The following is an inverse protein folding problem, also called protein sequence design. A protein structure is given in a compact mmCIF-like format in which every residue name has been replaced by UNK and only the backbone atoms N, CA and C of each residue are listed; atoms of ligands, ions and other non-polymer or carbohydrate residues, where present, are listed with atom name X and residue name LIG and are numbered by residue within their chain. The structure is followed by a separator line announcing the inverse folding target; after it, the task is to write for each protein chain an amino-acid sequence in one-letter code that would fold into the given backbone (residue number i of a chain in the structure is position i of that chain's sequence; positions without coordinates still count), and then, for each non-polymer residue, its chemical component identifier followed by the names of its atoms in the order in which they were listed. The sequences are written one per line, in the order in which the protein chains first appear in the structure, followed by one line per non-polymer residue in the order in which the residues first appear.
data_IF_903856221548
#
_entry.id   IF_903856221548
#
_cell.length_a   1.000
_cell.length_b   1.000
_cell.length_c   1.000
_cell.angle_alpha   90.00
_cell.angle_beta   90.00
_cell.angle_gamma   90.00
#
_symmetry.space_group_name_H-M   'P 1'
#
loop_
_entity.id
_entity.type
_entity.pdbx_description
1 polymer ?
#
# COMPACT_ATOMS: atom_id res chain seq x y z
N UNK A 1 -1.15 6.73 35.66
CA UNK A 1 -0.31 6.29 35.22
C UNK A 1 -0.81 5.01 33.81
N UNK A 2 -1.29 5.34 32.59
CA UNK A 2 -2.21 3.93 31.80
C UNK A 2 -0.71 3.54 30.96
N UNK A 3 -0.60 2.04 31.85
CA UNK A 3 0.17 1.45 30.68
C UNK A 3 -0.34 1.12 29.69
N UNK A 4 -0.41 1.70 28.67
CA UNK A 4 -0.37 0.85 27.27
C UNK A 4 -0.14 0.02 26.75
N UNK A 5 -1.02 -1.30 26.94
CA UNK A 5 -0.83 -2.51 26.71
C UNK A 5 0.24 -2.61 25.43
N UNK A 6 1.02 -2.77 24.68
CA UNK A 6 1.86 -2.98 23.89
C UNK A 6 1.60 -4.00 22.81
N UNK A 7 0.62 -3.69 21.86
CA UNK A 7 -0.05 -4.95 21.04
C UNK A 7 1.17 -5.41 20.57
N UNK A 8 1.48 -6.74 20.92
CA UNK A 8 2.63 -7.35 20.14
C UNK A 8 2.16 -7.52 18.86
N UNK A 9 3.14 -7.54 17.74
CA UNK A 9 3.01 -7.69 16.69
C UNK A 9 2.62 -8.74 15.76
N UNK A 10 0.92 -8.73 14.93
CA UNK A 10 0.29 -9.56 14.61
C UNK A 10 1.27 -10.48 13.43
N UNK A 11 1.07 -11.64 13.85
CA UNK A 11 2.06 -13.41 13.43
C UNK A 11 0.99 -14.02 12.58
N UNK A 12 1.50 -13.47 10.87
CA UNK A 12 0.70 -14.23 9.84
C UNK A 12 1.16 -15.67 10.24
N UNK A 13 -0.01 -16.28 9.74
CA UNK A 13 0.52 -18.07 9.47
C UNK A 13 1.39 -17.94 8.07
N UNK A 14 2.31 -18.75 8.38
CA UNK A 14 3.60 -19.01 7.86
C UNK A 14 2.95 -20.01 6.57
N UNK A 15 3.74 -19.58 5.29
CA UNK A 15 3.56 -19.99 3.72
C UNK A 15 3.52 -21.86 3.95
N UNK A 16 4.36 -22.23 5.10
CA UNK A 16 4.49 -23.54 5.10
C UNK A 16 3.56 -24.27 5.81
N UNK A 17 2.99 -23.48 7.07
CA UNK A 17 1.99 -23.84 7.48
C UNK A 17 0.49 -24.20 7.08
N UNK A 18 0.13 -23.14 6.25
CA UNK A 18 -1.30 -22.59 5.52
C UNK A 18 -0.88 -24.24 4.26
N UNK A 19 0.62 -24.54 3.67
CA UNK A 19 0.51 -25.92 3.06
C UNK A 19 -0.01 -27.05 3.95
N UNK A 20 0.52 -26.89 5.03
CA UNK A 20 0.42 -27.97 6.20
C UNK A 20 -1.22 -28.51 6.59
N UNK A 21 -1.93 -27.03 6.71
CA UNK A 21 -3.55 -26.97 6.96
C UNK A 21 -4.24 -27.74 5.61
N UNK A 22 -3.87 -27.64 4.34
CA UNK A 22 -4.72 -27.56 3.42
C UNK A 22 -4.42 -29.20 3.21
N UNK A 23 -2.66 -29.80 3.29
CA UNK A 23 -2.13 -30.84 3.68
C UNK A 23 -3.40 -31.96 4.41
N UNK A 24 -3.63 -31.25 5.40
CA UNK A 24 -4.66 -31.81 6.89
C UNK A 24 -6.23 -31.91 6.36
N UNK A 25 -6.50 -30.90 5.75
CA UNK A 25 -7.66 -30.53 5.32
C UNK A 25 -8.00 -32.14 4.20
N UNK A 26 -6.85 -32.78 3.47
CA UNK A 26 -6.89 -33.60 2.22
C UNK A 26 -7.19 -34.60 3.11
N UNK A 27 -6.26 -35.37 4.70
CA UNK A 27 -6.57 -35.93 5.37
C UNK A 27 -8.02 -36.65 5.61
N UNK A 28 -8.50 -35.61 5.89
CA UNK A 28 -9.52 -35.55 6.90
C UNK A 28 -10.13 -35.28 8.27
N UNK A 29 -8.47 -34.54 8.34
CA UNK A 29 -8.24 -34.15 10.10
C UNK A 29 -9.07 -32.99 10.78
N UNK A 30 -9.62 -33.28 12.07
CA UNK A 30 -10.66 -32.00 12.26
C UNK A 30 -9.75 -30.75 12.69
N UNK A 31 -10.43 -29.77 12.45
CA UNK A 31 -9.86 -28.14 12.16
C UNK A 31 -9.16 -28.08 13.52
N UNK A 32 -10.41 -28.66 15.04
CA UNK A 32 -8.65 -28.47 16.17
C UNK A 32 -7.54 -28.97 16.26
N UNK A 33 -7.45 -30.36 15.69
CA UNK A 33 -6.41 -31.22 15.36
C UNK A 33 -5.42 -30.56 14.72
N UNK A 34 -5.76 -30.00 13.73
CA UNK A 34 -4.61 -29.26 12.37
C UNK A 34 -3.81 -27.79 12.88
N UNK A 35 -5.21 -27.21 13.82
CA UNK A 35 -4.91 -25.67 14.81
C UNK A 35 -3.98 -26.35 15.61
N UNK A 36 -3.88 -27.13 16.59
CA UNK A 36 -3.20 -27.87 17.79
C UNK A 36 -1.91 -27.98 16.66
N UNK A 37 -1.15 -28.83 16.12
CA UNK A 37 -0.64 -29.36 14.87
C UNK A 37 0.61 -28.21 14.07
N UNK A 38 -0.14 -26.73 14.36
CA UNK A 38 0.10 -25.63 13.86
C UNK A 38 0.01 -24.49 14.26
N UNK A 39 0.20 -25.03 15.85
CA UNK A 39 0.19 -23.83 16.89
C UNK A 39 -0.78 -22.11 16.55
N UNK A 40 -2.40 -22.77 16.03
CA UNK A 40 -2.88 -21.83 15.52
C UNK A 40 -4.26 -21.74 16.05
N UNK A 41 -5.12 -20.67 16.28
CA UNK A 41 -6.51 -21.08 16.18
C UNK A 41 -7.42 -21.71 14.93
N UNK A 42 -8.69 -22.76 15.81
CA UNK A 42 -9.20 -23.29 14.77
C UNK A 42 -10.02 -22.43 14.13
N UNK A 43 -10.59 -21.13 14.23
CA UNK A 43 -11.15 -20.05 13.30
C UNK A 43 -10.23 -20.04 12.40
N UNK A 44 -8.55 -19.48 12.45
CA UNK A 44 -7.34 -19.16 11.52
C UNK A 44 -7.34 -20.50 10.54
N UNK A 45 -7.66 -21.62 10.55
CA UNK A 45 -7.65 -22.76 10.22
C UNK A 45 -8.52 -22.81 9.32
N UNK A 46 -9.86 -23.23 9.92
CA UNK A 46 -11.39 -22.77 8.88
C UNK A 46 -11.52 -21.79 8.09
N UNK A 47 -11.05 -21.06 8.33
CA UNK A 47 -10.67 -19.52 7.12
C UNK A 47 -9.75 -20.27 6.14
N UNK A 48 -8.49 -20.65 6.28
CA UNK A 48 -7.80 -20.92 5.23
C UNK A 48 -7.95 -22.21 3.83
N UNK A 49 -9.04 -23.83 5.23
CA UNK A 49 -9.40 -23.86 4.16
C UNK A 49 -10.40 -24.11 3.65
N UNK A 50 -11.57 -23.04 4.28
CA UNK A 50 -12.59 -22.23 3.59
C UNK A 50 -11.92 -21.40 2.20
N UNK A 51 -10.91 -20.81 1.91
CA UNK A 51 -10.75 -20.04 0.63
C UNK A 51 -9.75 -21.35 0.05
N UNK A 52 -8.92 -22.14 0.42
CA UNK A 52 -8.81 -23.19 -0.14
C UNK A 52 -9.79 -23.84 -1.22
N UNK A 53 -11.37 -24.21 -0.63
CA UNK A 53 -12.51 -24.62 -1.30
C UNK A 53 -12.54 -23.42 -2.41
N UNK A 54 -12.63 -22.62 -2.04
CA UNK A 54 -13.59 -21.52 -2.70
C UNK A 54 -12.86 -20.85 -3.61
N UNK A 55 -11.18 -20.75 -3.74
CA UNK A 55 -10.31 -20.31 -4.61
C UNK A 55 -9.43 -21.02 -5.02
N UNK A 56 -9.41 -21.96 -4.20
CA UNK A 56 -7.92 -23.14 -4.87
C UNK A 56 -6.64 -22.42 -4.50
N UNK A 57 -6.86 -21.59 -3.26
CA UNK A 57 -5.47 -20.73 -2.85
C UNK A 57 -5.47 -20.15 -1.14
N UNK A 58 -4.63 -20.58 -0.95
CA UNK A 58 -3.83 -20.65 0.68
C UNK A 58 -3.54 -19.23 0.68
N UNK A 59 -2.98 -18.28 -0.30
CA UNK A 59 -2.12 -17.08 -0.52
C UNK A 59 -3.47 -15.75 0.18
N UNK A 60 -2.82 -14.87 0.70
CA UNK A 60 -3.79 -13.79 1.55
C UNK A 60 -4.05 -12.75 0.23
N UNK A 61 -5.32 -12.15 -0.41
CA UNK A 61 -5.57 -11.58 -1.40
C UNK A 61 -4.58 -10.19 -0.53
N UNK A 62 -3.97 -9.38 -2.01
CA UNK A 62 -3.50 -8.52 -1.60
C UNK A 62 -4.25 -7.24 -1.19
N UNK A 63 -3.56 -6.27 -0.36
CA UNK A 63 -4.80 -4.94 0.71
C UNK A 63 -4.89 -4.29 -0.88
N UNK A 64 -5.64 -4.02 -1.35
CA UNK A 64 -6.37 -2.36 -2.51
C UNK A 64 -5.26 -1.41 -1.56
N UNK A 65 -4.83 -0.42 -2.02
CA UNK A 65 -4.60 0.70 -1.75
C UNK A 65 -6.06 1.39 -1.80
N UNK A 66 -6.48 2.40 -0.63
CA UNK A 66 -7.35 3.73 -0.85
C UNK A 66 -7.25 4.29 -1.78
N UNK A 67 -8.36 4.76 -2.14
CA UNK A 67 -8.26 5.53 -3.91
C UNK A 67 -7.42 6.40 -3.54
N UNK A 68 -6.82 7.40 -4.76
CA UNK A 68 -6.21 8.31 -4.77
C UNK A 68 -6.79 9.76 -4.65
N UNK A 69 -6.12 10.51 -4.07
CA UNK A 69 -7.03 11.99 -4.48
C UNK A 69 -7.20 12.51 -5.95
N UNK A 70 -6.43 11.96 -6.77
CA UNK A 70 -5.65 12.45 -7.93
C UNK A 70 -6.39 11.08 -9.05
N UNK A 71 -6.95 11.54 -10.10
CA UNK A 71 -6.82 10.67 -11.31
C UNK A 71 -5.76 10.69 -12.03
N UNK A 72 -5.40 9.91 -13.18
CA UNK A 72 -4.61 9.49 -14.16
C UNK A 72 -4.43 10.82 -14.85
N UNK A 73 -5.94 11.68 -15.47
CA UNK A 73 -5.87 12.49 -16.03
C UNK A 73 -5.29 13.67 -15.97
N UNK A 74 -5.21 14.03 -14.27
CA UNK A 74 -4.95 15.14 -13.05
C UNK A 74 -3.15 14.99 -13.24
N UNK A 75 -3.15 13.51 -13.24
CA UNK A 75 -1.33 13.35 -13.19
C UNK A 75 -0.51 13.81 -14.15
N UNK A 76 -1.35 13.16 -15.14
CA UNK A 76 -0.86 13.77 -16.60
C UNK A 76 -0.59 15.50 -16.80
N UNK A 77 -1.80 16.01 -16.14
CA UNK A 77 -1.75 17.41 -16.24
C UNK A 77 -0.99 18.30 -15.81
N UNK A 78 -0.71 17.98 -14.65
CA UNK A 78 0.25 17.94 -13.09
C UNK A 78 1.41 18.30 -13.57
N UNK A 79 2.03 17.26 -14.20
CA UNK A 79 3.22 16.77 -15.25
C UNK A 79 3.59 17.71 -16.44
N UNK A 80 2.59 17.84 -17.08
CA UNK A 80 2.52 18.90 -17.97
C UNK A 80 2.90 20.34 -17.41
N UNK A 81 2.24 20.56 -16.87
CA UNK A 81 2.47 21.75 -16.08
C UNK A 81 4.00 22.39 -16.05
N UNK A 82 4.54 21.17 -14.76
CA UNK A 82 5.56 21.33 -14.28
C UNK A 82 6.75 21.43 -15.25
N UNK A 83 6.79 20.29 -17.07
CA UNK A 83 7.29 20.43 -17.85
C UNK A 83 7.23 22.06 -18.35
N UNK A 84 5.83 22.39 -18.32
CA UNK A 84 6.13 23.63 -19.51
C UNK A 84 6.54 24.33 -18.52
N UNK A 85 6.33 25.09 -17.40
CA UNK A 85 6.82 26.20 -16.77
C UNK A 85 7.24 25.55 -15.21
N UNK A 86 8.83 24.97 -15.05
CA UNK A 86 9.62 24.34 -14.26
C UNK A 86 9.52 25.47 -12.48
N UNK A 87 9.72 26.99 -13.11
CA UNK A 87 9.02 27.94 -12.22
C UNK A 87 7.86 27.77 -10.87
N UNK A 88 6.34 26.62 -11.49
CA UNK A 88 5.41 27.03 -11.10
C UNK A 88 5.68 26.23 -9.56
N UNK A 89 5.33 26.68 -8.72
CA UNK A 89 4.86 26.10 -7.14
C UNK A 89 3.81 25.14 -7.32
N UNK A 90 4.20 23.91 -6.31
CA UNK A 90 3.20 22.66 -6.23
C UNK A 90 1.98 23.58 -6.03
N UNK A 91 1.87 24.63 -5.08
CA UNK A 91 1.24 25.54 -4.35
C UNK A 91 -0.25 25.81 -5.90
N UNK A 92 0.59 26.54 -6.44
CA UNK A 92 0.14 26.95 -8.01
C UNK A 92 -0.45 26.35 -9.07
N UNK A 93 -0.18 25.13 -9.18
CA UNK A 93 -0.53 23.76 -9.72
C UNK A 93 -1.62 23.35 -9.18
N UNK A 94 -2.07 22.99 -7.69
CA UNK A 94 -2.41 22.76 -6.67
C UNK A 94 -4.18 23.54 -7.38
N UNK A 95 -3.80 25.00 -7.13
CA UNK A 95 -4.81 26.02 -8.03
C UNK A 95 -5.31 25.93 -8.47
N UNK A 96 -4.24 25.50 -9.81
CA UNK A 96 -4.53 25.13 -10.75
C UNK A 96 -6.00 24.13 -11.41
N UNK A 97 -5.17 23.08 -10.53
CA UNK A 97 -6.22 21.88 -10.87
C UNK A 97 -7.57 21.95 -9.99
N UNK A 98 -7.51 22.80 -9.23
CA UNK A 98 -8.72 22.96 -8.25
C UNK A 98 -9.76 23.79 -9.49
N UNK A 99 -9.36 24.31 -9.42
CA UNK A 99 -9.94 25.59 -10.78
C UNK A 99 -10.62 24.99 -11.98
N UNK A 100 -10.11 24.06 -12.08
CA UNK A 100 -10.90 23.36 -13.55
C UNK A 100 -11.16 22.10 -12.58
N UNK A 101 -11.16 21.43 -12.30
CA UNK A 101 -11.89 20.25 -11.19
C UNK A 101 -12.88 20.27 -10.50
N UNK A 102 -12.75 21.02 -9.51
CA UNK A 102 -13.40 21.89 -8.91
C UNK A 102 -13.21 20.68 -7.32
N UNK A 103 -11.94 20.30 -7.35
CA UNK A 103 -11.59 18.95 -6.68
C UNK A 103 -10.38 19.90 -5.61
N UNK A 104 -9.96 19.63 -4.11
CA UNK A 104 -9.18 20.10 -3.57
C UNK A 104 -8.00 19.38 -3.55
N UNK A 105 -7.00 19.50 -4.20
CA UNK A 105 -5.80 18.95 -4.56
C UNK A 105 -4.63 19.85 -3.21
N UNK A 106 -4.00 18.84 -2.14
CA UNK A 106 -2.91 19.59 -1.46
C UNK A 106 -1.78 19.69 -2.25
N UNK A 107 -0.51 20.93 -2.00
CA UNK A 107 0.46 20.75 -2.22
C UNK A 107 1.50 19.65 -1.98
N UNK A 108 0.84 19.32 -0.88
CA UNK A 108 2.12 17.71 -0.62
C UNK A 108 1.38 16.77 -1.61
N UNK A 109 0.25 16.54 -2.16
CA UNK A 109 0.11 15.55 -3.24
C UNK A 109 0.56 16.02 -4.36
N UNK A 110 0.66 17.52 -4.78
CA UNK A 110 0.90 17.36 -5.72
C UNK A 110 2.83 17.05 -5.97
N UNK A 111 3.26 17.75 -4.97
CA UNK A 111 5.03 17.13 -5.13
C UNK A 111 4.92 15.74 -5.08
N UNK A 112 4.10 14.66 -4.25
CA UNK A 112 4.60 13.54 -4.21
C UNK A 112 4.26 12.76 -5.53
N UNK A 113 3.14 13.61 -6.45
CA UNK A 113 2.83 13.12 -8.35
C UNK A 113 3.77 13.43 -8.81
N UNK A 114 4.58 15.13 -8.86
CA UNK A 114 6.25 15.03 -9.64
C UNK A 114 6.94 14.36 -8.74
N UNK A 115 7.41 13.88 -7.83
CA UNK A 115 8.29 12.81 -7.64
C UNK A 115 8.33 11.56 -7.81
N UNK A 116 6.93 11.11 -7.90
CA UNK A 116 6.56 9.83 -8.68
C UNK A 116 6.88 9.61 -10.30
N UNK A 117 6.55 10.92 -11.00
CA UNK A 117 7.20 10.74 -12.40
C UNK A 117 8.56 11.26 -12.39
N UNK A 118 9.47 11.46 -11.55
CA UNK A 118 10.74 11.98 -11.95
C UNK A 118 10.89 13.09 -11.86
N UNK A 119 10.26 14.20 -10.97
CA UNK A 119 10.60 15.84 -11.40
C UNK A 119 10.98 16.18 -9.76
N UNK A 120 12.00 16.40 -9.20
CA UNK A 120 12.48 17.02 -8.30
C UNK A 120 13.00 18.22 -8.50
N UNK A 121 12.54 19.25 -7.12
CA UNK A 121 13.37 20.86 -7.57
C UNK A 121 14.72 20.62 -7.78
N UNK A 122 14.87 21.50 -8.57
CA UNK A 122 16.40 21.76 -8.51
C UNK A 122 17.43 22.15 -7.79
N UNK A 123 18.42 21.34 -7.64
CA UNK A 123 19.61 21.55 -6.77
C UNK A 123 20.19 22.66 -7.58
N UNK A 124 20.40 23.84 -6.20
CA UNK A 124 21.59 24.80 -6.89
C UNK A 124 22.75 23.86 -7.18
N UNK A 125 23.44 23.99 -8.42
CA UNK A 125 24.69 23.51 -8.61
C UNK A 125 25.71 24.72 -7.33
N UNK A 126 25.87 23.72 -7.09
CA UNK A 126 27.04 24.23 -5.66
C UNK A 126 28.11 24.40 -6.86
N UNK A 127 28.49 25.17 -7.27
CA UNK A 127 30.27 25.49 -8.21
C UNK A 127 31.37 25.46 -6.76
N UNK A 128 31.82 24.89 -6.58
CA UNK A 128 33.26 25.13 -5.61
C UNK A 128 33.55 25.24 -6.35
N UNK A 129 34.76 26.54 -5.18
CA UNK A 129 35.59 27.27 -6.30
C UNK A 129 36.95 26.56 -6.66
N UNK A 130 36.97 26.12 -7.67
CA UNK A 130 38.64 25.47 -7.93
C UNK A 130 39.74 26.53 -7.89
N UNK A 131 40.48 26.78 -6.42
CA UNK A 131 41.22 27.27 -6.37
C UNK A 131 42.75 26.81 -6.96
#
# INVERSE_FOLDING_TARGET
MSRRKQRLAFDQVSEFDRGRIVAYQDYGLPFTEMGNRVIRNQTTVMRICDRWMQEGTTNRRGRSHPPQCTTSREDIQIFRMAVMDPSLTSRAIALHIESVTHHSVSACTIRRRLQKSGLSSRRPFLRLPLT
#
